data_IF_305070479826
#
_entry.id   IF_305070479826
#
_cell.length_a   1.000
_cell.length_b   1.000
_cell.length_c   1.000
_cell.angle_alpha   90.00
_cell.angle_beta   90.00
_cell.angle_gamma   90.00
#
_symmetry.space_group_name_H-M   'P 1'
#
loop_
_entity.id
_entity.type
_entity.pdbx_description
1 polymer ?
#
# COMPACT_ATOMS: atom_id res chain seq x y z
N UNK A 1 22.95 -3.18 14.29
CA UNK A 1 23.03 -2.04 13.46
C UNK A 1 21.59 -2.12 13.44
N UNK A 2 20.06 -1.13 13.46
CA UNK A 2 19.27 -1.61 13.10
C UNK A 2 18.89 -0.63 11.77
N UNK A 3 18.79 -1.73 10.99
CA UNK A 3 18.84 -1.75 9.57
C UNK A 3 17.53 -0.93 9.25
N UNK A 4 17.32 0.53 8.98
CA UNK A 4 16.11 1.09 8.69
C UNK A 4 15.76 0.34 7.11
N UNK A 5 14.00 -0.02 7.54
CA UNK A 5 13.73 -0.68 6.35
C UNK A 5 12.92 0.40 5.35
N UNK A 6 13.28 0.84 4.31
CA UNK A 6 12.48 1.40 3.29
C UNK A 6 11.65 0.83 2.11
N UNK A 7 10.92 1.94 1.80
CA UNK A 7 9.56 1.13 1.28
C UNK A 7 10.16 1.65 -0.56
N UNK A 8 10.28 0.06 -1.50
CA UNK A 8 10.67 0.27 -2.59
C UNK A 8 9.60 -0.48 -3.53
N UNK A 9 9.25 0.11 -4.69
CA UNK A 9 8.27 -0.28 -5.69
C UNK A 9 8.84 -1.61 -6.57
N UNK A 10 8.84 -2.57 -6.62
CA UNK A 10 8.84 -3.51 -7.61
C UNK A 10 8.61 -2.85 -9.28
N UNK A 11 8.82 -2.65 -10.53
CA UNK A 11 8.36 -2.65 -11.70
C UNK A 11 8.99 -3.56 -12.35
N UNK A 12 9.18 -4.68 -12.04
CA UNK A 12 9.78 -5.43 -12.85
C UNK A 12 9.46 -7.45 -12.01
N UNK A 13 8.36 -8.13 -12.56
CA UNK A 13 8.57 -9.83 -11.68
C UNK A 13 9.84 -9.70 -11.22
N UNK A 14 10.20 -10.32 -10.33
CA UNK A 14 11.26 -10.91 -9.93
C UNK A 14 11.37 -11.70 -8.24
N UNK A 15 12.14 -12.92 -8.15
CA UNK A 15 12.14 -13.26 -6.47
C UNK A 15 13.10 -12.40 -5.59
N UNK A 16 12.23 -11.81 -4.57
CA UNK A 16 12.72 -11.07 -3.54
C UNK A 16 12.28 -11.50 -2.38
N UNK A 17 13.58 -11.83 -1.52
CA UNK A 17 13.89 -12.26 -0.41
C UNK A 17 13.07 -13.79 -0.36
N UNK A 18 13.63 -14.61 -1.55
CA UNK A 18 12.84 -15.56 -1.77
C UNK A 18 11.74 -16.23 -1.83
N UNK A 19 10.59 -15.07 -2.66
CA UNK A 19 9.52 -15.13 -3.30
C UNK A 19 9.35 -14.51 -4.51
N UNK A 20 8.64 -15.02 -5.44
CA UNK A 20 8.23 -14.16 -6.68
C UNK A 20 7.30 -13.19 -6.09
N UNK A 21 7.53 -11.78 -6.75
CA UNK A 21 6.90 -10.73 -6.17
C UNK A 21 6.55 -10.34 -7.63
N UNK A 22 5.64 -9.73 -7.98
CA UNK A 22 4.92 -8.81 -9.02
C UNK A 22 5.14 -8.07 -9.30
N UNK A 23 4.96 -7.33 -10.68
CA UNK A 23 5.73 -5.77 -10.68
C UNK A 23 4.18 -5.28 -9.99
N UNK A 24 4.81 -3.44 -9.48
CA UNK A 24 3.89 -3.06 -8.94
C UNK A 24 3.78 -3.05 -7.20
N UNK A 25 4.31 -3.93 -6.91
CA UNK A 25 3.90 -4.23 -5.37
C UNK A 25 5.08 -3.31 -4.79
N UNK A 26 4.89 -2.69 -3.77
CA UNK A 26 5.41 -2.24 -2.83
C UNK A 26 6.44 -3.48 -1.58
N UNK A 27 7.61 -3.53 -1.63
CA UNK A 27 8.24 -4.21 -0.51
C UNK A 27 9.23 -3.21 0.48
N UNK A 28 9.18 -3.88 1.77
CA UNK A 28 10.32 -2.77 2.62
C UNK A 28 11.58 -3.72 2.82
N UNK A 29 12.23 -3.21 2.45
CA UNK A 29 14.00 -3.53 2.10
C UNK A 29 14.58 -3.11 3.18
N UNK A 30 15.79 -3.31 3.25
CA UNK A 30 16.76 -2.62 4.05
C UNK A 30 17.80 -2.10 3.09
N UNK A 31 18.82 -1.32 3.64
CA UNK A 31 19.97 -0.74 2.80
C UNK A 31 20.81 -1.78 2.16
N UNK A 32 21.29 -2.96 2.84
CA UNK A 32 21.70 -4.18 2.21
C UNK A 32 21.36 -5.17 1.25
N UNK A 33 19.93 -5.16 1.64
CA UNK A 33 18.91 -5.83 0.24
C UNK A 33 18.80 -5.09 -0.65
N UNK A 34 18.44 -3.97 -0.72
CA UNK A 34 18.22 -2.90 -1.96
C UNK A 34 19.49 -2.90 -2.77
N UNK A 35 20.88 -3.09 -2.12
CA UNK A 35 21.89 -2.45 -2.72
C UNK A 35 22.19 -4.52 -3.19
N UNK A 36 21.85 -5.73 -2.75
CA UNK A 36 22.24 -7.02 -3.46
C UNK A 36 20.86 -6.99 -4.81
N UNK A 37 19.42 -6.45 -4.43
CA UNK A 37 18.75 -6.58 -5.76
C UNK A 37 18.93 -5.41 -6.81
N UNK A 38 19.34 -4.04 -6.52
CA UNK A 38 19.42 -3.09 -7.06
C UNK A 38 20.47 -3.29 -8.41
N UNK A 39 21.79 -4.54 -8.18
CA UNK A 39 22.17 -4.50 -9.26
C UNK A 39 21.69 -5.28 -10.31
N UNK A 40 20.10 -6.23 -9.97
CA UNK A 40 19.89 -6.85 -10.75
C UNK A 40 18.59 -5.61 -11.58
N UNK A 41 18.17 -4.97 -11.25
CA UNK A 41 17.37 -3.69 -11.73
C UNK A 41 15.80 -3.72 -11.56
N UNK A 42 15.09 -2.89 -11.75
CA UNK A 42 13.51 -3.46 -11.68
C UNK A 42 12.97 -3.15 -10.28
N UNK A 43 13.52 -2.40 -9.56
CA UNK A 43 13.49 -2.07 -8.34
C UNK A 43 13.61 -0.20 -7.53
N UNK A 44 12.38 0.54 -7.59
CA UNK A 44 12.62 1.57 -7.17
C UNK A 44 12.45 2.46 -5.97
N UNK A 45 13.12 3.29 -5.33
CA UNK A 45 12.66 3.71 -3.98
C UNK A 45 11.10 4.58 -4.29
N UNK A 46 10.44 3.87 -3.55
CA UNK A 46 9.17 4.87 -3.76
C UNK A 46 9.38 6.18 -2.10
N UNK A 47 9.78 6.96 -2.65
CA UNK A 47 9.75 8.13 -1.78
C UNK A 47 8.99 8.28 -0.45
N UNK A 48 8.85 7.28 0.70
CA UNK A 48 7.44 7.74 1.45
C UNK A 48 7.29 8.92 1.97
N UNK A 49 6.39 10.10 1.53
CA UNK A 49 6.10 11.17 1.77
C UNK A 49 5.19 10.47 3.22
N UNK A 50 5.61 11.29 3.83
CA UNK A 50 5.65 10.96 5.52
C UNK A 50 4.46 10.56 5.62
N UNK A 51 3.53 9.27 5.59
CA UNK A 51 2.26 9.01 6.22
C UNK A 51 1.99 9.43 7.49
N UNK A 52 1.23 10.57 7.45
CA UNK A 52 0.35 10.82 8.58
C UNK A 52 -0.13 9.53 9.00
N UNK A 53 -0.36 9.57 10.44
CA UNK A 53 -0.74 8.24 10.60
C UNK A 53 -1.97 8.16 10.10
N UNK A 54 -2.48 7.05 9.96
CA UNK A 54 -3.78 6.43 9.29
C UNK A 54 -4.63 6.49 10.81
N UNK A 55 -5.76 7.94 10.64
CA UNK A 55 -6.71 8.16 11.81
C UNK A 55 -7.49 6.65 11.78
N UNK A 56 -7.23 5.91 12.97
CA UNK A 56 -8.35 4.80 13.58
C UNK A 56 -9.48 5.56 14.05
N UNK A 57 -10.71 5.69 12.38
CA UNK A 57 -12.01 6.31 12.87
C UNK A 57 -12.79 5.19 11.68
N UNK A 58 -12.91 3.69 12.17
CA UNK A 58 -14.07 3.38 12.87
C UNK A 58 -15.24 3.55 11.50
N UNK A 59 -15.74 2.21 11.29
CA UNK A 59 -16.82 1.71 10.84
C UNK A 59 -18.10 3.09 11.05
N UNK A 60 -18.26 3.41 9.59
CA UNK A 60 -20.01 4.32 9.76
C UNK A 60 -20.33 3.74 8.37
N UNK A 61 -20.87 2.81 7.98
CA UNK A 61 -21.32 2.78 6.37
C UNK A 61 -22.59 3.41 6.40
N UNK A 62 -22.80 4.59 6.04
CA UNK A 62 -23.56 4.92 4.73
C UNK A 62 -25.01 4.64 5.42
N UNK A 63 -25.38 5.87 5.62
CA UNK A 63 -26.49 6.98 5.40
C UNK A 63 -27.26 6.76 4.36
N UNK A 64 -28.32 6.08 3.58
CA UNK A 64 -28.89 6.14 2.82
C UNK A 64 -30.62 5.68 3.11
N UNK A 65 -31.48 6.37 2.89
CA UNK A 65 -32.87 6.21 2.32
C UNK A 65 -33.58 6.97 2.65
N UNK A 66 -33.58 8.09 2.57
CA UNK A 66 -34.62 8.75 1.71
C UNK A 66 -35.58 9.29 2.49
N UNK A 67 -36.33 10.21 2.55
CA UNK A 67 -37.01 10.98 2.85
C UNK A 67 -38.46 10.28 1.30
N UNK A 68 -40.38 9.74 1.64
CA UNK A 68 -40.65 10.32 0.82
C UNK A 68 -41.92 10.21 1.72
N UNK A 69 -43.17 11.36 1.70
CA UNK A 69 -43.81 11.70 2.44
C UNK A 69 -45.00 11.48 0.97
N UNK A 70 -45.78 10.45 1.46
CA UNK A 70 -47.13 11.09 0.28
C UNK A 70 -48.30 9.57 0.42
N UNK A 71 -49.41 10.46 0.55
CA UNK A 71 -50.84 9.30 0.17
C UNK A 71 -51.63 8.56 0.53
N UNK A 72 -52.79 8.95 1.45
CA UNK A 72 -54.13 8.87 1.70
C UNK A 72 -54.59 7.44 0.42
N UNK A 73 -55.26 7.10 0.75
CA UNK A 73 -56.17 6.08 0.14
C UNK A 73 -56.17 4.38 0.43
N UNK A 74 -57.64 4.30 1.27
CA UNK A 74 -59.08 4.77 1.02
C UNK A 74 -59.91 3.85 1.97
#
# INVERSE_FOLDING_TARGET
MADEKKSYRITTRRPIGGRMRPAGEIVALTDREYQAEAGWGGIEPVMPEPAAPAAEAAADAGETDAATNTRKRK
#
